data_IF_144883695995
#
_entry.id   IF_144883695995
#
_cell.length_a   1.000
_cell.length_b   1.000
_cell.length_c   1.000
_cell.angle_alpha   90.00
_cell.angle_beta   90.00
_cell.angle_gamma   90.00
#
_symmetry.space_group_name_H-M   'P 1'
#
loop_
_entity.id
_entity.type
_entity.pdbx_description
1 polymer ?
#
# COMPACT_ATOMS: atom_id res chain seq x y z
N UNK A 1 54.30 -35.81 27.36
CA UNK A 1 53.22 -35.08 27.32
C UNK A 1 52.94 -33.84 27.91
N UNK A 2 52.27 -32.93 26.74
CA UNK A 2 51.99 -31.66 26.42
C UNK A 2 50.48 -31.52 26.26
N UNK A 3 49.65 -30.44 26.84
CA UNK A 3 48.67 -29.92 26.66
C UNK A 3 47.80 -29.62 26.08
N UNK A 4 46.80 -30.48 25.66
CA UNK A 4 45.78 -29.52 24.22
C UNK A 4 45.52 -28.47 24.90
N UNK A 5 45.58 -27.17 24.73
CA UNK A 5 44.74 -26.19 25.12
C UNK A 5 44.03 -25.35 23.97
N UNK A 6 42.97 -25.58 24.18
CA UNK A 6 41.88 -24.26 23.68
C UNK A 6 41.62 -24.03 22.30
N UNK A 7 40.78 -24.73 21.93
CA UNK A 7 39.47 -24.23 20.75
C UNK A 7 37.90 -24.45 21.26
N UNK A 8 37.52 -24.02 21.80
CA UNK A 8 35.85 -24.03 21.85
C UNK A 8 35.48 -22.43 22.84
N UNK A 9 35.04 -21.28 21.75
CA UNK A 9 34.40 -20.24 22.75
C UNK A 9 33.98 -19.55 20.82
N UNK A 10 33.32 -19.84 20.26
CA UNK A 10 32.79 -19.13 18.90
C UNK A 10 31.43 -19.50 18.29
N UNK A 11 30.60 -20.00 19.47
CA UNK A 11 29.43 -20.22 18.98
C UNK A 11 28.39 -20.04 20.01
N UNK A 12 27.46 -18.74 19.86
CA UNK A 12 26.12 -18.56 20.18
C UNK A 12 26.30 -16.68 20.72
N UNK A 13 26.03 -16.55 19.58
CA UNK A 13 25.60 -14.93 18.91
C UNK A 13 24.72 -15.03 17.97
N UNK A 14 24.68 -16.03 17.71
CA UNK A 14 23.25 -15.15 16.28
C UNK A 14 21.87 -15.03 17.34
N UNK A 15 22.26 -13.81 17.32
CA UNK A 15 21.59 -12.60 17.67
C UNK A 15 20.30 -12.76 16.82
N UNK A 16 19.12 -13.53 17.22
CA UNK A 16 17.83 -13.38 16.00
C UNK A 16 17.57 -12.09 15.49
N UNK A 17 18.02 -12.09 14.38
CA UNK A 17 17.72 -10.64 13.72
C UNK A 17 16.27 -10.89 13.97
N UNK A 18 15.64 -9.84 14.43
CA UNK A 18 14.30 -9.96 14.66
C UNK A 18 14.24 -9.50 13.00
N UNK A 19 12.92 -10.66 12.60
CA UNK A 19 12.60 -10.15 11.17
C UNK A 19 11.71 -8.72 11.33
N UNK A 20 11.93 -8.23 10.25
CA UNK A 20 10.90 -7.14 9.74
C UNK A 20 9.71 -7.33 9.91
N UNK A 21 8.72 -6.67 10.40
CA UNK A 21 7.61 -6.71 10.63
C UNK A 21 6.62 -5.61 9.43
N UNK A 22 5.78 -6.42 8.66
CA UNK A 22 4.69 -5.45 7.96
C UNK A 22 3.17 -5.63 8.94
N UNK A 23 2.76 -4.78 9.17
CA UNK A 23 1.49 -4.68 9.51
C UNK A 23 0.36 -4.41 8.79
N UNK A 24 -0.40 -5.00 8.31
CA UNK A 24 -1.36 -4.88 7.10
C UNK A 24 -2.80 -4.12 8.25
N UNK A 25 -3.25 -3.33 7.50
CA UNK A 25 -4.73 -2.22 7.71
C UNK A 25 -4.18 -1.80 9.87
N UNK A 26 -3.07 -1.20 9.47
CA UNK A 26 -2.21 -0.88 10.82
C UNK A 26 -3.08 0.55 11.68
N UNK A 27 -3.33 0.56 12.51
CA UNK A 27 -4.25 1.79 13.02
C UNK A 27 -3.04 3.12 13.65
N UNK A 28 -4.26 4.08 13.32
CA UNK A 28 -3.20 5.23 13.50
C UNK A 28 -2.40 5.28 14.44
N UNK A 29 -2.34 4.99 15.51
CA UNK A 29 -1.42 4.92 16.39
C UNK A 29 -0.43 4.18 16.56
N UNK A 30 -0.15 3.70 14.91
CA UNK A 30 0.96 2.88 14.76
C UNK A 30 2.23 3.68 14.23
N UNK A 31 2.27 5.08 13.91
CA UNK A 31 3.12 6.05 13.55
C UNK A 31 2.81 7.14 14.02
N UNK A 32 3.62 7.94 13.82
CA UNK A 32 2.86 9.71 14.37
C UNK A 32 2.00 10.25 13.52
N UNK A 33 1.17 10.14 13.55
CA UNK A 33 0.38 10.90 12.39
C UNK A 33 0.37 12.43 12.46
N UNK A 34 1.21 12.99 13.77
CA UNK A 34 1.56 14.68 13.19
C UNK A 34 2.68 14.73 12.69
N UNK A 35 3.36 14.12 12.87
CA UNK A 35 4.70 13.92 11.70
C UNK A 35 4.88 14.25 10.16
N UNK A 36 5.29 14.97 10.07
CA UNK A 36 5.28 15.14 8.43
C UNK A 36 5.43 14.03 7.82
N UNK A 37 4.41 13.58 6.75
CA UNK A 37 4.64 12.22 5.95
C UNK A 37 5.50 13.25 4.59
N UNK A 38 6.64 12.29 4.13
CA UNK A 38 6.87 12.58 3.48
C UNK A 38 6.46 11.73 2.14
N UNK A 39 6.68 11.47 1.15
CA UNK A 39 6.05 10.80 -0.01
C UNK A 39 6.86 10.39 -1.07
N UNK A 40 6.93 9.25 -1.33
CA UNK A 40 7.89 8.65 -1.79
C UNK A 40 7.59 8.13 -3.57
N UNK A 41 6.62 7.73 -3.53
CA UNK A 41 5.97 8.11 -4.79
C UNK A 41 3.94 7.86 -4.53
N UNK A 42 3.28 8.45 -5.30
CA UNK A 42 1.82 8.24 -5.39
C UNK A 42 1.07 7.90 -6.52
N UNK A 43 0.47 6.33 -7.14
CA UNK A 43 0.04 5.67 -8.00
C UNK A 43 -1.46 6.18 -7.27
N UNK A 44 -1.84 6.66 -8.46
CA UNK A 44 -3.29 7.35 -8.95
C UNK A 44 -4.20 6.73 -9.90
N UNK A 45 -5.83 6.25 -9.77
CA UNK A 45 -6.33 5.59 -10.78
C UNK A 45 -7.45 6.68 -10.30
N UNK A 46 -8.18 7.11 -11.79
CA UNK A 46 -9.33 7.99 -11.51
C UNK A 46 -10.19 7.39 -12.98
N UNK A 47 -11.51 7.75 -12.44
CA UNK A 47 -12.12 8.29 -13.15
C UNK A 47 -12.10 9.91 -13.98
N UNK A 48 -11.25 10.11 -15.18
CA UNK A 48 -10.94 10.94 -15.89
C UNK A 48 -11.93 11.27 -17.39
N UNK A 49 -11.94 12.55 -17.85
CA UNK A 49 -12.75 13.20 -19.22
C UNK A 49 -11.30 13.60 -19.88
N UNK A 50 -10.19 14.54 -19.20
CA UNK A 50 -9.54 15.21 -20.05
C UNK A 50 -8.05 14.94 -20.62
N UNK A 51 -7.74 13.89 -19.43
CA UNK A 51 -6.47 14.00 -19.06
C UNK A 51 -5.79 12.44 -19.51
N UNK A 52 -5.91 11.54 -17.78
CA UNK A 52 -4.88 10.62 -17.58
C UNK A 52 -6.23 10.06 -16.52
N UNK A 53 -5.85 8.74 -16.78
CA UNK A 53 -6.46 7.38 -15.95
C UNK A 53 -5.79 6.91 -14.68
N UNK A 54 -4.94 6.70 -15.07
CA UNK A 54 -3.71 6.10 -14.44
C UNK A 54 -2.04 6.92 -14.20
N UNK A 55 -1.45 7.36 -13.13
CA UNK A 55 -0.13 7.72 -13.26
C UNK A 55 0.22 6.89 -11.95
N UNK A 56 1.70 7.52 -12.10
CA UNK A 56 2.67 7.34 -10.53
C UNK A 56 2.73 8.89 -10.92
N UNK A 57 3.11 9.47 -9.46
CA UNK A 57 3.42 10.73 -9.20
C UNK A 57 4.87 10.74 -8.14
N UNK A 58 5.72 11.93 -7.89
CA UNK A 58 6.66 12.23 -6.86
C UNK A 58 5.75 12.87 -5.88
N UNK A 59 4.88 13.08 -6.05
CA UNK A 59 3.97 13.31 -4.89
C UNK A 59 2.50 13.74 -4.96
N UNK A 60 1.50 14.14 -3.56
CA UNK A 60 0.40 14.67 -3.27
C UNK A 60 -0.47 15.46 -4.12
N UNK A 61 0.34 16.13 -4.66
CA UNK A 61 0.13 18.01 -5.33
C UNK A 61 0.14 17.26 -6.83
N UNK A 62 -0.46 16.56 -7.41
CA UNK A 62 -0.41 16.05 -8.87
C UNK A 62 -0.05 17.48 -9.94
N UNK A 63 1.14 17.41 -10.63
CA UNK A 63 0.80 18.68 -11.88
C UNK A 63 2.15 18.01 -13.02
N UNK A 64 2.36 18.14 -14.03
CA UNK A 64 3.02 17.83 -14.38
C UNK A 64 4.75 17.43 -14.62
N UNK A 65 5.25 18.76 -13.57
CA UNK A 65 6.35 18.41 -13.12
C UNK A 65 6.88 17.36 -11.84
N UNK A 66 5.67 16.82 -11.52
CA UNK A 66 5.64 15.97 -10.59
C UNK A 66 4.94 14.00 -10.90
N UNK A 67 4.76 14.10 -12.42
CA UNK A 67 3.82 13.07 -12.93
C UNK A 67 5.66 12.46 -13.72
N UNK A 68 6.05 11.28 -13.03
CA UNK A 68 6.67 10.86 -13.56
C UNK A 68 6.01 9.54 -14.70
N UNK A 69 5.32 9.19 -14.87
CA UNK A 69 4.68 7.87 -15.67
C UNK A 69 2.67 8.36 -15.92
N UNK A 70 2.08 7.94 -16.78
CA UNK A 70 0.91 8.64 -16.97
C UNK A 70 0.67 7.13 -17.84
N UNK A 71 -1.22 6.64 -17.91
CA UNK A 71 -1.61 6.49 -19.28
C UNK A 71 -2.87 6.56 -19.19
N UNK A 72 -3.93 7.49 -20.42
CA UNK A 72 -5.23 7.50 -20.65
C UNK A 72 -5.66 6.46 -21.05
N UNK A 73 -6.44 5.65 -20.71
CA UNK A 73 -6.88 4.54 -21.03
C UNK A 73 -8.29 4.67 -21.62
N UNK A 74 -9.09 5.43 -21.28
CA UNK A 74 -10.51 6.20 -21.83
C UNK A 74 -11.30 7.32 -21.11
N UNK A 75 -12.53 8.10 -21.91
CA UNK A 75 -13.39 8.81 -21.16
C UNK A 75 -13.95 8.23 -20.16
N UNK A 76 -14.36 9.38 -19.25
CA UNK A 76 -15.00 8.44 -18.13
C UNK A 76 -16.48 7.93 -18.63
N UNK A 77 -16.99 8.32 -19.46
CA UNK A 77 -18.20 7.57 -19.83
C UNK A 77 -18.02 5.84 -20.38
N UNK A 78 -16.92 5.69 -20.73
CA UNK A 78 -16.13 4.54 -21.24
C UNK A 78 -15.57 3.69 -19.85
N UNK A 79 -15.00 4.72 -18.89
CA UNK A 79 -14.51 4.04 -17.36
C UNK A 79 -15.32 3.87 -16.36
N UNK A 80 -16.68 4.60 -16.43
CA UNK A 80 -18.31 4.80 -15.78
C UNK A 80 -18.48 3.18 -15.52
N UNK A 81 -18.37 2.38 -13.70
CA UNK A 81 -18.20 1.36 -13.70
C UNK A 81 -17.36 0.40 -14.18
N UNK A 82 -16.36 0.45 -14.94
CA UNK A 82 -15.59 -0.15 -15.56
C UNK A 82 -14.49 -0.68 -13.72
N UNK A 83 -13.78 -2.17 -14.18
CA UNK A 83 -13.50 -3.12 -13.04
C UNK A 83 -12.38 -3.25 -13.61
N UNK A 84 -11.39 -3.00 -12.64
CA UNK A 84 -9.91 -3.46 -13.03
C UNK A 84 -9.27 -4.34 -11.92
N UNK A 85 -8.78 -5.04 -12.49
CA UNK A 85 -7.76 -5.78 -11.39
C UNK A 85 -6.19 -5.04 -11.38
N UNK A 86 -5.94 -4.75 -10.20
CA UNK A 86 -4.46 -3.62 -10.29
C UNK A 86 -3.64 -4.87 -9.82
N UNK A 87 -2.35 -4.14 -9.90
CA UNK A 87 -0.86 -4.76 -9.36
C UNK A 87 0.09 -3.41 -9.42
N UNK A 88 0.13 -3.17 -8.23
CA UNK A 88 1.14 -1.80 -7.69
C UNK A 88 2.22 -2.95 -7.40
N UNK A 89 3.44 -2.81 -7.80
CA UNK A 89 4.66 -3.25 -7.19
C UNK A 89 5.87 -2.36 -7.13
N UNK A 90 6.78 -3.11 -6.40
CA UNK A 90 7.78 -2.10 -6.34
C UNK A 90 9.28 -3.50 -6.11
N UNK A 91 10.28 -3.24 -6.80
CA UNK A 91 11.64 -4.06 -7.04
C UNK A 91 12.68 -3.30 -6.84
N UNK A 92 13.38 -3.61 -5.32
CA UNK A 92 15.16 -2.84 -5.48
C UNK A 92 15.58 -3.17 -6.71
N UNK A 93 16.45 -1.75 -7.15
CA UNK A 93 16.93 -1.71 -8.10
C UNK A 93 16.16 -1.29 -9.88
N UNK A 94 15.13 -1.77 -9.42
CA UNK A 94 14.01 -1.15 -10.89
C UNK A 94 12.78 -0.69 -10.41
N UNK A 95 12.38 -0.39 -9.11
CA UNK A 95 11.28 1.08 -8.64
C UNK A 95 10.01 0.48 -8.99
N UNK A 96 8.90 1.42 -9.13
CA UNK A 96 7.78 0.92 -9.37
C UNK A 96 7.22 0.59 -10.95
N UNK A 97 6.50 -0.14 -10.64
CA UNK A 97 5.51 -0.74 -11.79
C UNK A 97 3.85 -1.01 -11.07
N UNK A 98 2.92 0.19 -11.94
CA UNK A 98 1.89 -0.58 -11.92
C UNK A 98 0.72 -0.89 -13.13
N UNK A 99 0.28 -1.85 -13.15
CA UNK A 99 -0.56 -2.68 -14.14
C UNK A 99 -2.30 -2.52 -13.50
N UNK A 100 -3.09 -2.31 -14.44
CA UNK A 100 -4.46 -1.96 -14.20
C UNK A 100 -4.71 -3.55 -15.49
N UNK A 101 -5.43 -4.47 -15.36
CA UNK A 101 -5.90 -4.92 -15.99
C UNK A 101 -7.43 -5.09 -16.21
N UNK A 102 -8.35 -4.70 -17.28
CA UNK A 102 -10.15 -4.62 -17.40
C UNK A 102 -10.38 -6.03 -17.44
N UNK A 103 -11.49 -6.15 -16.46
CA UNK A 103 -12.03 -7.66 -16.48
C UNK A 103 -13.80 -7.64 -17.19
N UNK A 104 -14.38 -6.91 -16.74
CA UNK A 104 -15.54 -6.01 -16.76
C UNK A 104 -16.26 -5.33 -16.07
N UNK A 105 -17.77 -4.73 -16.98
CA UNK A 105 -18.05 -3.62 -16.37
C UNK A 105 -17.58 -2.03 -17.64
N UNK A 106 -18.19 -1.06 -17.17
CA UNK A 106 -17.56 -0.34 -18.31
C UNK A 106 -18.22 -0.23 -19.27
N UNK A 107 -17.11 -0.06 -20.63
CA UNK A 107 -17.32 0.20 -22.23
C UNK A 107 -15.73 0.13 -22.45
N UNK A 108 -15.07 -0.73 -21.55
CA UNK A 108 -13.69 -0.95 -21.88
C UNK A 108 -13.68 -2.77 -22.25
N UNK A 109 -13.06 -2.86 -23.65
CA UNK A 109 -12.56 -4.04 -24.13
C UNK A 109 -12.41 -5.05 -22.35
N UNK A 110 -12.71 -6.17 -22.34
CA UNK A 110 -12.57 -6.92 -21.52
C UNK A 110 -10.96 -7.69 -21.58
N UNK A 111 -9.78 -7.79 -20.31
CA UNK A 111 -8.53 -8.10 -21.03
C UNK A 111 -7.46 -6.86 -21.45
N UNK A 112 -8.12 -6.06 -21.68
CA UNK A 112 -7.51 -4.74 -22.19
C UNK A 112 -6.77 -4.30 -20.99
N UNK A 113 -5.27 -3.85 -21.28
CA UNK A 113 -4.03 -4.06 -19.92
C UNK A 113 -3.48 -2.12 -20.24
N UNK A 114 -3.28 -1.85 -19.13
CA UNK A 114 -2.15 -0.70 -18.77
C UNK A 114 -1.66 -0.29 -18.33
N UNK A 115 -0.36 0.09 -18.29
CA UNK A 115 0.61 0.10 -17.53
C UNK A 115 1.54 1.57 -17.49
N UNK A 116 1.79 1.78 -15.84
CA UNK A 116 2.49 2.63 -16.05
C UNK A 116 4.34 2.31 -15.07
N UNK A 117 5.19 3.08 -15.25
CA UNK A 117 6.05 2.29 -14.55
C UNK A 117 7.00 3.51 -14.19
N UNK A 118 7.62 3.76 -13.19
CA UNK A 118 8.50 4.75 -12.83
C UNK A 118 10.11 4.01 -12.29
N UNK A 119 10.82 4.43 -13.08
CA UNK A 119 12.66 3.36 -12.90
C UNK A 119 13.53 4.40 -13.46
N UNK A 120 13.74 5.23 -13.23
CA UNK A 120 14.51 5.84 -13.33
C UNK A 120 14.41 7.57 -12.82
N UNK A 121 15.21 8.31 -12.11
CA UNK A 121 15.32 9.63 -11.29
C UNK A 121 14.42 10.84 -12.43
N UNK A 122 13.70 11.78 -11.45
CA UNK A 122 13.13 12.44 -12.04
C UNK A 122 13.48 13.41 -11.79
N UNK A 123 14.31 14.62 -11.94
CA UNK A 123 14.76 16.04 -10.90
C UNK A 123 15.38 15.22 -9.98
N UNK A 124 15.00 15.65 -8.95
CA UNK A 124 15.29 15.18 -7.67
C UNK A 124 14.59 14.00 -6.88
N UNK A 125 13.94 13.73 -7.51
CA UNK A 125 13.03 12.19 -7.09
C UNK A 125 13.68 11.10 -7.77
N UNK A 126 13.95 10.29 -6.69
CA UNK A 126 14.54 9.08 -6.74
C UNK A 126 13.43 7.66 -6.35
N UNK A 127 13.30 7.01 -7.45
CA UNK A 127 12.28 5.83 -7.39
C UNK A 127 12.69 5.12 -6.04
N UNK A 128 13.86 4.84 -5.87
CA UNK A 128 14.83 4.27 -4.79
C UNK A 128 14.33 4.92 -3.53
N UNK A 129 13.89 5.72 -3.57
CA UNK A 129 13.94 6.62 -2.11
C UNK A 129 13.28 5.85 -0.79
N UNK A 130 13.97 6.14 0.40
CA UNK A 130 13.07 4.66 1.28
C UNK A 130 11.82 5.07 1.62
N UNK A 131 11.33 4.40 1.96
CA UNK A 131 10.01 4.76 3.01
C UNK A 131 9.47 2.91 3.86
N UNK A 132 9.27 3.36 4.60
CA UNK A 132 8.51 2.47 5.27
C UNK A 132 6.77 1.93 5.82
N UNK A 133 5.87 3.04 4.42
CA UNK A 133 4.83 3.00 4.92
C UNK A 133 4.26 3.04 3.69
N UNK A 134 3.01 2.31 3.26
CA UNK A 134 2.26 2.45 2.19
C UNK A 134 0.40 3.14 2.71
N UNK A 135 -0.13 4.00 2.16
CA UNK A 135 -1.32 4.33 2.56
C UNK A 135 -2.17 3.84 1.05
N UNK A 136 -2.94 3.94 1.30
CA UNK A 136 -4.54 3.45 0.40
C UNK A 136 -5.54 4.21 0.68
N UNK A 137 -5.96 5.17 -0.09
CA UNK A 137 -7.10 5.87 -0.19
C UNK A 137 -8.45 5.74 -1.36
N UNK A 138 -9.51 4.93 -1.15
CA UNK A 138 -10.45 5.14 -2.15
C UNK A 138 -11.33 6.27 -1.50
N UNK A 139 -11.51 6.91 -2.99
CA UNK A 139 -12.29 8.46 -2.29
C UNK A 139 -13.44 8.89 -3.80
N UNK A 140 -14.72 9.34 -3.27
CA UNK A 140 -15.89 9.95 -4.02
C UNK A 140 -16.24 11.07 -3.36
N UNK A 141 -14.90 12.10 -4.15
CA UNK A 141 -15.14 13.51 -3.32
C UNK A 141 -15.65 13.89 -3.40
N UNK A 142 -16.37 15.11 -3.03
CA UNK A 142 -16.90 16.25 -2.25
C UNK A 142 -17.32 16.88 -3.63
N UNK A 143 -18.69 17.33 -3.80
CA UNK A 143 -19.09 18.42 -4.67
C UNK A 143 -19.41 17.87 -6.64
N UNK A 144 -19.89 16.74 -6.28
CA UNK A 144 -20.08 16.11 -7.97
C UNK A 144 -21.04 17.27 -8.83
N UNK A 145 -20.43 17.02 -10.10
CA UNK A 145 -21.42 17.66 -11.48
C UNK A 145 -22.83 17.25 -11.22
N UNK A 146 -23.94 18.34 -11.41
CA UNK A 146 -25.04 18.20 -11.88
C UNK A 146 -25.70 17.76 -12.72
N UNK A 147 -26.43 16.56 -12.42
CA UNK A 147 -26.67 15.66 -12.87
C UNK A 147 -26.01 14.21 -12.58
N UNK A 148 -25.34 14.04 -11.48
CA UNK A 148 -24.89 13.38 -10.68
C UNK A 148 -25.81 13.41 -9.76
N UNK A 149 -26.42 11.50 -9.17
CA UNK A 149 -26.91 11.48 -8.29
C UNK A 149 -26.27 10.41 -7.27
N UNK A 150 -25.62 9.38 -7.48
CA UNK A 150 -24.71 8.90 -6.30
C UNK A 150 -23.44 8.65 -7.34
N UNK A 151 -22.13 8.63 -6.24
CA UNK A 151 -21.18 8.61 -6.98
C UNK A 151 -19.97 7.12 -5.71
N UNK A 152 -19.20 6.48 -6.30
CA UNK A 152 -18.51 5.09 -5.16
C UNK A 152 -17.19 4.84 -5.67
N UNK A 153 -16.60 4.82 -5.24
CA UNK A 153 -15.15 4.02 -5.58
C UNK A 153 -14.83 2.57 -4.57
N UNK A 154 -14.83 1.37 -4.88
CA UNK A 154 -14.68 0.32 -4.39
C UNK A 154 -13.47 0.02 -4.77
N UNK A 155 -12.67 -0.62 -3.51
CA UNK A 155 -11.53 -1.90 -3.51
C UNK A 155 -11.78 -2.65 -2.80
N UNK A 156 -11.56 -3.88 -3.61
CA UNK A 156 -12.11 -5.70 -3.13
C UNK A 156 -10.78 -6.42 -3.29
N UNK A 157 -10.82 -7.37 -2.62
CA UNK A 157 -10.04 -8.75 -2.94
C UNK A 157 -8.75 -8.16 -2.64
N UNK A 158 -8.30 -6.95 -1.50
CA UNK A 158 -6.43 -6.46 -1.30
C UNK A 158 -5.63 -7.60 -1.09
N UNK A 159 -4.52 -7.63 -1.53
CA UNK A 159 -3.71 -8.50 -0.94
C UNK A 159 -2.21 -7.72 -0.84
N UNK A 160 -1.85 -8.06 -0.13
CA UNK A 160 0.07 -7.38 0.29
C UNK A 160 1.06 -8.49 0.24
N UNK A 161 1.78 -8.44 -0.39
CA UNK A 161 3.40 -9.75 -0.34
C UNK A 161 4.41 -9.25 -0.40
N UNK A 162 5.44 -9.16 0.10
CA UNK A 162 6.67 -8.89 0.26
C UNK A 162 7.54 -10.43 0.60
N UNK A 163 8.94 -9.93 -0.01
CA UNK A 163 9.49 -10.64 0.35
C UNK A 163 10.65 -10.77 1.50
N UNK A 164 10.76 -11.39 2.49
CA UNK A 164 11.89 -11.72 3.24
C UNK A 164 10.86 -10.27 4.90
N UNK A 165 10.43 -10.42 4.67
CA UNK A 165 9.68 -9.48 5.92
C UNK A 165 8.49 -10.35 6.10
N UNK A 166 7.47 -10.58 7.40
CA UNK A 166 6.49 -11.38 7.82
C UNK A 166 5.47 -10.38 8.01
N UNK A 167 4.60 -10.84 8.08
CA UNK A 167 3.11 -9.57 7.20
C UNK A 167 2.24 -10.40 8.60
N UNK A 168 1.52 -9.33 9.31
CA UNK A 168 0.66 -9.50 10.34
C UNK A 168 -0.74 -8.30 10.32
N UNK A 169 -2.18 -9.31 10.38
CA UNK A 169 -2.89 -8.80 10.00
C UNK A 169 -3.68 -9.29 8.20
N UNK A 170 -4.92 -8.32 8.01
CA UNK A 170 -5.20 -8.51 6.45
C UNK A 170 -5.84 -7.29 6.40
N UNK A 171 -5.71 -6.74 5.05
CA UNK A 171 -6.52 -5.39 4.31
C UNK A 171 -7.57 -5.96 4.15
N UNK A 172 -8.38 -4.93 4.20
CA UNK A 172 -10.32 -4.68 4.42
C UNK A 172 -10.29 -4.03 2.97
N UNK A 173 -11.91 -4.62 2.59
CA UNK A 173 -12.41 -4.07 1.50
C UNK A 173 -12.93 -2.52 1.84
N UNK A 174 -12.65 -1.85 1.22
CA UNK A 174 -12.84 -0.26 0.93
C UNK A 174 -13.77 0.04 0.01
N UNK A 175 -14.93 1.16 0.24
CA UNK A 175 -16.21 1.74 -0.33
C UNK A 175 -15.88 3.35 0.54
N UNK A 176 -16.23 4.20 -0.63
CA UNK A 176 -16.46 5.14 -0.56
C UNK A 176 -17.73 5.62 -1.14
N UNK A 177 -18.45 6.54 -0.99
CA UNK A 177 -19.88 6.66 -1.58
C UNK A 177 -20.07 7.83 -1.56
N UNK A 178 -20.28 8.76 -2.12
CA UNK A 178 -21.12 10.17 -2.21
C UNK A 178 -22.21 9.86 -2.42
N UNK A 179 -23.63 10.55 -1.51
CA UNK A 179 -24.66 10.32 -1.99
C UNK A 179 -25.27 11.79 -1.26
N UNK A 180 -24.90 12.76 -1.89
CA UNK A 180 -25.36 14.10 -1.84
C UNK A 180 -25.24 14.66 -0.22
N UNK A 181 -24.29 14.36 0.48
CA UNK A 181 -23.77 14.84 1.69
C UNK A 181 -22.28 14.66 2.08
N UNK A 182 -21.37 15.15 2.88
CA UNK A 182 -20.06 15.20 2.46
C UNK A 182 -19.34 13.95 2.42
N UNK A 183 -18.36 13.86 1.35
CA UNK A 183 -17.56 12.96 1.00
C UNK A 183 -16.86 12.22 2.24
N UNK A 184 -16.48 10.93 2.46
CA UNK A 184 -16.02 10.13 3.24
C UNK A 184 -14.84 9.63 2.64
N UNK A 185 -13.26 9.77 3.43
CA UNK A 185 -12.46 8.65 2.41
C UNK A 185 -12.29 7.60 3.16
N UNK A 186 -12.30 6.31 2.71
CA UNK A 186 -11.83 4.88 2.76
C UNK A 186 -10.55 4.93 3.16
N UNK A 187 -9.57 4.84 4.25
CA UNK A 187 -8.14 4.89 3.99
C UNK A 187 -7.86 3.61 5.03
N UNK A 188 -6.75 2.50 4.52
CA UNK A 188 -5.95 2.16 4.82
C UNK A 188 -4.68 2.14 5.14
N UNK A 189 -3.41 1.57 6.16
CA UNK A 189 -2.13 1.83 5.83
C UNK A 189 -1.73 0.29 6.02
N UNK A 190 -0.35 0.11 5.54
CA UNK A 190 0.44 -0.86 5.50
C UNK A 190 1.78 -0.39 6.11
N UNK A 191 2.12 -0.52 7.22
CA UNK A 191 3.13 -0.05 8.03
C UNK A 191 4.23 -1.24 8.46
N UNK A 192 5.99 -1.16 8.25
CA UNK A 192 6.91 -1.75 8.17
C UNK A 192 7.60 -0.87 9.15
N UNK A 193 8.18 -1.84 10.33
CA UNK A 193 9.42 -1.37 11.13
C UNK A 193 10.72 -1.62 10.47
N UNK A 194 10.50 -1.59 9.22
CA UNK A 194 11.69 -1.61 8.06
C UNK A 194 11.69 -1.04 6.98
N UNK A 195 12.30 -1.00 6.31
CA UNK A 195 12.54 0.09 5.05
C UNK A 195 11.93 -0.67 4.00
N UNK A 196 10.66 -0.31 3.35
CA UNK A 196 10.27 -1.57 2.39
C UNK A 196 10.70 -1.19 1.19
N UNK A 197 11.95 0.07 0.99
CA UNK A 197 12.41 0.13 -0.72
C UNK A 197 13.54 -0.83 -0.27
N UNK A 198 14.04 -1.07 0.48
CA UNK A 198 15.34 -2.85 0.27
C UNK A 198 14.19 -3.72 -0.29
N UNK A 199 13.10 -4.23 -0.45
CA UNK A 199 12.46 -5.30 -0.31
C UNK A 199 11.85 -5.30 -1.59
N UNK A 200 11.20 -6.36 -2.33
CA UNK A 200 10.45 -6.81 -3.79
C UNK A 200 9.06 -6.58 -2.80
N UNK A 201 7.96 -5.79 -3.20
CA UNK A 201 6.45 -6.31 -2.50
C UNK A 201 5.22 -6.03 -3.82
N UNK A 202 4.69 -6.40 -3.49
CA UNK A 202 3.18 -6.40 -4.33
C UNK A 202 1.59 -6.05 -3.79
N UNK A 203 1.10 -5.18 -4.11
CA UNK A 203 -0.04 -4.94 -3.40
C UNK A 203 -1.00 -5.19 -4.71
N UNK A 204 -1.63 -5.97 -4.61
CA UNK A 204 -3.25 -6.12 -5.80
C UNK A 204 -4.39 -6.24 -5.06
N UNK A 205 -5.13 -6.31 -6.32
CA UNK A 205 -6.44 -5.82 -5.79
C UNK A 205 -7.88 -5.67 -7.05
N UNK A 206 -9.09 -5.60 -6.50
CA UNK A 206 -10.09 -5.06 -7.71
C UNK A 206 -10.18 -3.82 -7.49
N UNK A 207 -10.45 -2.60 -8.03
CA UNK A 207 -10.92 -1.80 -8.30
C UNK A 207 -12.17 -1.26 -9.29
N UNK A 208 -13.27 -0.73 -8.80
CA UNK A 208 -14.62 -0.14 -9.71
C UNK A 208 -14.95 1.12 -9.27
N UNK A 209 -14.52 2.29 -9.58
CA UNK A 209 -15.11 3.58 -9.62
C UNK A 209 -16.68 3.60 -10.19
N UNK A 210 -17.66 4.21 -10.13
CA UNK A 210 -18.79 4.47 -10.95
C UNK A 210 -19.75 5.72 -10.29
N UNK A 211 -20.53 6.15 -11.45
CA UNK A 211 -21.60 7.21 -11.06
C UNK A 211 -23.17 7.08 -11.36
N UNK A 212 -23.95 7.14 -11.25
CA UNK A 212 -25.58 7.72 -11.76
C UNK A 212 -25.27 8.82 -12.20
N UNK A 213 -26.77 8.93 -13.02
CA UNK A 213 -26.75 9.99 -13.88
C UNK A 213 -26.14 10.24 -15.27
N UNK A 214 -26.13 11.42 -15.70
CA UNK A 214 -25.51 12.04 -16.58
C UNK A 214 -24.17 13.44 -16.17
N UNK A 215 -23.25 13.39 -16.11
CA UNK A 215 -22.07 14.67 -15.38
C UNK A 215 -22.75 15.44 -16.51
N UNK A 216 -22.90 16.97 -15.87
CA UNK A 216 -23.15 17.84 -16.56
C UNK A 216 -21.86 18.98 -16.08
N UNK A 217 -20.44 18.37 -16.24
CA UNK A 217 -19.47 18.96 -15.73
C UNK A 217 -18.27 17.73 -15.85
N UNK A 218 -17.12 18.53 -15.38
CA UNK A 218 -16.16 17.62 -14.73
C UNK A 218 -16.24 16.86 -13.43
N UNK A 219 -15.43 15.62 -14.20
CA UNK A 219 -15.55 14.34 -13.02
C UNK A 219 -14.28 14.03 -12.67
N UNK A 220 -13.37 14.74 -13.28
CA UNK A 220 -11.91 14.50 -12.82
C UNK A 220 -11.52 14.42 -11.05
N UNK A 221 -10.66 14.00 -11.51
CA UNK A 221 -10.47 13.75 -9.34
C UNK A 221 -11.21 13.94 -8.32
N UNK A 222 -12.46 13.59 -8.92
CA UNK A 222 -13.58 12.72 -7.97
C UNK A 222 -13.96 11.98 -7.64
N UNK A 223 -13.77 10.85 -8.09
CA UNK A 223 -13.77 9.39 -8.54
C UNK A 223 -12.14 8.68 -8.53
N UNK A 224 -11.33 8.59 -7.67
CA UNK A 224 -9.92 8.25 -7.31
C UNK A 224 -9.76 6.82 -6.02
N UNK A 225 -8.75 5.76 -7.16
CA UNK A 225 -8.11 5.16 -5.74
C UNK A 225 -6.61 5.65 -6.03
N UNK A 226 -5.93 6.22 -4.09
CA UNK A 226 -4.87 6.04 -4.49
C UNK A 226 -3.95 5.43 -3.56
N UNK A 227 -2.48 4.50 -3.86
CA UNK A 227 -1.55 4.67 -3.23
C UNK A 227 -0.49 5.18 -3.24
N UNK A 228 -0.06 5.58 -1.68
CA UNK A 228 0.66 6.63 -1.35
C UNK A 228 2.19 5.98 -0.75
N UNK A 229 3.37 5.64 -1.28
CA UNK A 229 4.58 5.08 -0.46
C UNK A 229 5.28 6.07 0.14
N UNK A 230 5.03 6.44 1.51
CA UNK A 230 5.84 7.53 2.61
C UNK A 230 6.72 6.52 3.43
N UNK A 231 7.98 7.61 3.97
CA UNK A 231 8.42 7.43 4.92
C UNK A 231 7.40 8.14 6.43
N UNK A 232 7.02 7.10 7.39
CA UNK A 232 6.55 7.99 8.37
C UNK A 232 7.59 7.48 9.80
N UNK A 233 7.49 8.19 10.93
CA UNK A 233 7.64 7.70 12.17
C UNK A 233 7.06 6.43 12.90
N UNK A 234 7.67 4.99 13.10
CA UNK A 234 6.83 4.13 13.86
C UNK A 234 7.16 4.40 15.09
N UNK A 235 5.87 4.41 16.31
CA UNK A 235 5.68 4.30 17.21
C UNK A 235 6.10 2.74 17.68
N UNK A 236 7.16 2.41 18.41
CA UNK A 236 7.56 1.28 18.98
C UNK A 236 6.30 0.68 19.52
N UNK A 237 5.53 -0.48 19.63
CA UNK A 237 4.94 -1.31 20.17
C UNK A 237 5.84 -1.42 21.54
N UNK A 238 4.51 -0.96 22.94
CA UNK A 238 4.56 -0.98 24.02
C UNK A 238 5.22 -2.74 24.53
N UNK A 239 6.77 -2.44 25.02
CA UNK A 239 7.67 -3.33 25.16
C UNK A 239 7.03 -4.48 26.25
N UNK A 240 5.76 -4.61 26.88
CA UNK A 240 4.89 -5.87 27.18
C UNK A 240 4.64 -6.83 26.61
N UNK A 241 4.27 -6.23 25.46
CA UNK A 241 3.76 -7.45 24.20
C UNK A 241 5.00 -8.95 23.71
N UNK A 242 6.40 -8.32 23.90
CA UNK A 242 7.27 -9.05 23.90
C UNK A 242 7.71 -10.01 25.34
N UNK A 243 7.78 -9.00 26.22
CA UNK A 243 8.17 -10.11 27.46
C UNK A 243 7.03 -11.03 27.77
N UNK A 244 6.00 -11.07 27.04
CA UNK A 244 4.61 -11.93 27.46
C UNK A 244 5.21 -12.85 26.21
N UNK A 245 5.35 -13.21 25.31
CA UNK A 245 5.77 -14.27 24.59
C UNK A 245 7.64 -14.87 25.15
N UNK A 246 7.86 -14.03 25.57
CA UNK A 246 9.47 -14.74 26.25
C UNK A 246 8.83 -15.53 27.36
N UNK A 247 8.18 -14.77 28.51
CA UNK A 247 7.34 -15.66 29.89
C UNK A 247 6.60 -16.80 29.70
N UNK A 248 5.83 -17.04 28.25
CA UNK A 248 5.10 -17.90 28.00
C UNK A 248 6.28 -18.96 27.47
N UNK A 249 7.66 -18.68 26.70
CA UNK A 249 8.30 -19.30 26.26
C UNK A 249 9.54 -20.47 28.00
N UNK A 250 9.46 -19.09 28.52
CA UNK A 250 10.19 -19.90 29.31
C UNK A 250 9.57 -20.91 30.74
N UNK A 251 7.80 -20.59 30.76
CA UNK A 251 7.74 -21.57 31.12
C UNK A 251 7.13 -22.54 30.25
N UNK A 252 6.94 -22.88 29.44
CA UNK A 252 6.60 -24.22 28.49
C UNK A 252 8.69 -24.89 28.70
N UNK A 253 9.54 -24.14 28.93
CA UNK A 253 10.67 -25.00 29.19
C UNK A 253 10.85 -25.62 30.34
N UNK A 254 10.40 -24.87 31.10
CA UNK A 254 10.49 -25.07 32.34
C UNK A 254 9.15 -26.53 33.01
N UNK A 255 8.04 -26.67 32.48
CA UNK A 255 7.30 -27.50 32.40
C UNK A 255 7.61 -28.88 31.78
N UNK A 256 8.35 -28.66 30.71
CA UNK A 256 9.41 -30.25 30.14
C UNK A 256 10.62 -30.80 30.74
N UNK A 257 11.04 -29.96 31.67
CA UNK A 257 12.22 -30.58 32.47
C UNK A 257 11.50 -31.21 33.64
N UNK A 258 10.15 -30.89 34.16
CA UNK A 258 9.85 -31.54 35.22
C UNK A 258 8.92 -33.13 34.91
N UNK A 259 9.05 -32.99 33.90
CA UNK A 259 8.42 -34.11 33.15
C UNK A 259 9.15 -35.24 32.40
N UNK A 260 10.81 -35.46 32.72
CA UNK A 260 11.78 -35.77 32.44
C UNK A 260 12.55 -36.53 33.34
N UNK A 261 11.95 -36.15 34.88
CA UNK A 261 12.69 -36.68 36.40
C UNK A 261 11.45 -37.46 36.74
N UNK A 262 10.73 -38.22 35.90
CA UNK A 262 10.03 -39.45 37.08
C UNK A 262 10.15 -40.33 35.63
#
# INVERSE_FOLDING_TARGET
>A
MRRFIGALAACLTSGSAIAGMVTLNAPASSFDANAPIQTAALARYRISNSNWDQLISTSTSVSTSTIVGTSNIATHNTLNNARWNFNFSFEPDEGYTWTLQHVSGGRVTPGTVSTVTWNAPMGNANPLTSFNAIELAAEAGPSMPNGVSSAYVSVSNLHFSVSGLDTQGALGNMLDQWAGVEADSSRQWVVSNSDLSEHAWSLSGTVVAGFAGTPMGNIDERLRFEMRTAAVTTVPAPAAITLGAMALGGLAHVRRRNRQGQ
#
